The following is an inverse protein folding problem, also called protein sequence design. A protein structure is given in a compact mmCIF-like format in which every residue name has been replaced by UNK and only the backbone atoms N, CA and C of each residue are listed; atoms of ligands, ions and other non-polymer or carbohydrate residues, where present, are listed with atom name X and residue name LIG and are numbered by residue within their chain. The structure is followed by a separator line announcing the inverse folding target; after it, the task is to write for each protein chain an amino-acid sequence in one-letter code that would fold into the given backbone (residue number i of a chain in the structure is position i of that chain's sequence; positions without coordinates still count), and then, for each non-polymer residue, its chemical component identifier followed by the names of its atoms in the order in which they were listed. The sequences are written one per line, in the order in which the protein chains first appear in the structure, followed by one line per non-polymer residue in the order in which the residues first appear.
data_IF_211921186394
#
_entry.id   IF_211921186394
#
_cell.length_a   1.000
_cell.length_b   1.000
_cell.length_c   1.000
_cell.angle_alpha   90.00
_cell.angle_beta   90.00
_cell.angle_gamma   90.00
#
_symmetry.space_group_name_H-M   'P 1'
#
loop_
_entity.id
_entity.type
_entity.pdbx_description
1 polymer ?
#
# COMPACT_ATOMS: atom_id res chain seq x y z
N UNK A 1 29.88 -3.72 19.34
CA UNK A 1 29.36 -2.44 19.47
C UNK A 1 27.66 -2.18 19.11
N UNK A 2 26.44 -2.17 20.88
CA UNK A 2 25.50 -1.86 20.26
C UNK A 2 24.68 -0.92 19.02
N UNK A 3 24.04 -1.55 18.45
CA UNK A 3 23.40 -0.37 17.71
C UNK A 3 22.96 0.62 18.16
N UNK A 4 23.31 2.00 18.85
CA UNK A 4 22.54 3.08 19.24
C UNK A 4 21.42 3.34 18.33
N UNK A 5 20.34 3.49 18.60
CA UNK A 5 18.69 4.06 17.90
C UNK A 5 18.53 5.23 18.45
N UNK A 6 18.51 6.26 17.57
CA UNK A 6 17.43 7.28 18.12
C UNK A 6 16.53 7.67 17.56
N UNK A 7 15.52 7.92 18.04
CA UNK A 7 13.83 8.37 17.61
C UNK A 7 13.92 9.71 17.26
N UNK A 8 13.44 9.78 16.16
CA UNK A 8 12.85 11.30 15.81
C UNK A 8 11.49 10.85 15.82
N UNK A 9 10.65 12.47 15.76
CA UNK A 9 9.41 12.28 15.91
C UNK A 9 8.68 13.57 15.92
N UNK A 10 7.53 13.59 14.72
CA UNK A 10 7.15 15.08 14.46
C UNK A 10 5.56 14.95 13.56
N UNK A 11 5.19 15.81 14.07
CA UNK A 11 3.74 15.77 13.38
C UNK A 11 3.72 16.85 12.37
N UNK A 12 3.17 15.83 10.95
CA UNK A 12 2.74 16.45 10.42
C UNK A 12 0.99 17.43 10.40
N UNK A 13 1.03 18.73 10.44
CA UNK A 13 -0.11 19.55 10.44
C UNK A 13 -1.55 19.51 9.47
N UNK A 14 -2.39 20.05 9.85
CA UNK A 14 -3.40 20.29 8.18
C UNK A 14 -3.15 21.08 6.91
N UNK A 15 -2.08 21.55 6.93
CA UNK A 15 -1.03 21.96 5.46
C UNK A 15 -0.33 21.65 5.17
N UNK A 16 0.21 20.93 6.12
CA UNK A 16 0.94 19.50 5.63
C UNK A 16 0.79 18.55 5.17
N UNK A 17 -0.98 17.72 5.88
CA UNK A 17 -1.62 16.70 4.89
C UNK A 17 -2.59 17.19 3.67
N UNK A 18 -2.77 18.62 3.68
CA UNK A 18 -3.65 18.72 2.73
C UNK A 18 -2.77 19.08 1.21
N UNK A 19 -1.30 19.23 1.68
CA UNK A 19 -0.14 19.72 0.43
C UNK A 19 -0.12 17.97 0.06
N UNK A 20 -0.16 16.58 0.53
CA UNK A 20 0.10 15.61 0.62
C UNK A 20 -1.43 14.98 -0.51
N UNK A 21 -2.06 15.52 -0.05
CA UNK A 21 -3.34 15.18 -0.28
C UNK A 21 -3.55 15.92 -2.39
N UNK A 22 -2.97 17.04 -2.42
CA UNK A 22 -2.81 17.98 -3.59
C UNK A 22 -2.14 16.85 -4.45
N UNK A 23 -1.10 16.55 -3.87
CA UNK A 23 -0.34 15.25 -4.78
C UNK A 23 -0.76 14.47 -5.10
N UNK A 24 -1.28 13.78 -4.20
CA UNK A 24 -1.98 12.39 -4.47
C UNK A 24 -2.95 12.37 -5.29
N UNK A 25 -3.75 12.98 -5.70
CA UNK A 25 -4.93 14.09 -6.45
C UNK A 25 -4.49 13.98 -7.66
N UNK A 26 -3.64 14.93 -7.44
CA UNK A 26 -2.90 15.03 -9.13
C UNK A 26 -2.13 13.33 -9.56
N UNK A 27 -1.40 12.79 -9.13
CA UNK A 27 -0.93 11.19 -9.60
C UNK A 27 -2.14 10.32 -9.88
N UNK A 28 -2.83 10.70 -9.08
CA UNK A 28 -4.72 9.59 -9.47
C UNK A 28 -4.94 10.17 -10.80
N UNK A 29 -5.21 11.82 -10.95
CA UNK A 29 -5.71 12.14 -12.48
C UNK A 29 -4.70 11.79 -13.48
N UNK A 30 -3.38 11.44 -13.49
CA UNK A 30 -2.45 11.01 -14.52
C UNK A 30 -2.57 9.44 -14.74
N UNK A 31 -2.86 9.14 -13.63
CA UNK A 31 -2.60 7.33 -13.27
C UNK A 31 -3.76 6.62 -14.50
N UNK A 32 -5.00 7.70 -14.42
CA UNK A 32 -6.55 7.48 -15.04
C UNK A 32 -5.89 7.19 -16.69
N UNK A 33 -4.81 7.56 -17.14
CA UNK A 33 -4.06 7.81 -18.24
C UNK A 33 -3.22 7.22 -18.71
N UNK A 34 -2.73 6.45 -17.31
CA UNK A 34 -1.23 5.21 -17.72
C UNK A 34 -1.95 3.53 -17.59
N UNK A 35 -0.73 3.04 -18.40
CA UNK A 35 -1.38 1.63 -18.25
C UNK A 35 -1.21 1.12 -16.61
N UNK A 36 -2.65 -0.06 -16.11
CA UNK A 36 -1.98 -0.44 -15.06
C UNK A 36 -0.77 -1.40 -14.75
N UNK A 37 -0.67 -2.07 -16.23
CA UNK A 37 0.58 -2.76 -16.03
C UNK A 37 2.37 -1.86 -15.98
N UNK A 38 2.09 -1.11 -16.76
CA UNK A 38 2.95 -0.51 -16.09
C UNK A 38 3.31 0.41 -15.01
N UNK A 39 2.26 1.06 -14.43
CA UNK A 39 2.07 1.54 -12.85
C UNK A 39 3.24 0.54 -12.01
N UNK A 40 2.47 -0.62 -11.92
CA UNK A 40 2.63 -1.85 -11.05
C UNK A 40 4.30 -2.14 -11.49
N UNK A 41 4.34 -2.21 -13.04
CA UNK A 41 6.12 -2.51 -13.03
C UNK A 41 7.01 -1.92 -12.50
N UNK A 42 6.49 -0.42 -12.69
CA UNK A 42 7.16 0.84 -12.04
C UNK A 42 7.33 0.70 -10.75
N UNK A 43 6.65 0.21 -9.73
CA UNK A 43 6.36 -0.18 -8.28
C UNK A 43 7.07 -0.86 -8.04
N UNK A 44 6.71 -2.27 -8.65
CA UNK A 44 7.83 -2.86 -8.47
C UNK A 44 9.69 -3.07 -8.98
N UNK A 45 9.38 -2.11 -9.59
CA UNK A 45 11.03 -1.39 -10.05
C UNK A 45 11.81 -1.06 -8.64
N UNK A 46 10.87 0.03 -8.37
CA UNK A 46 11.21 0.59 -7.03
C UNK A 46 11.71 0.07 -5.93
N UNK A 47 10.66 -0.90 -5.75
CA UNK A 47 10.67 -1.87 -4.47
C UNK A 47 12.04 -2.96 -4.56
N UNK A 48 12.77 -3.06 -5.86
CA UNK A 48 13.68 -4.50 -6.02
C UNK A 48 15.25 -3.06 -6.20
N UNK A 49 15.23 -2.09 -6.71
CA UNK A 49 15.83 -1.05 -6.61
C UNK A 49 15.98 -0.82 -5.25
N UNK A 50 15.10 -0.53 -4.16
CA UNK A 50 15.42 0.00 -2.87
C UNK A 50 15.81 -1.35 -1.84
N UNK A 51 15.07 -1.96 -2.30
CA UNK A 51 15.45 -3.74 -1.30
C UNK A 51 17.39 -3.92 -1.98
N UNK A 52 17.67 -3.72 -2.72
CA UNK A 52 19.26 -3.67 -3.87
C UNK A 52 20.32 -2.85 -3.30
N UNK A 53 19.93 -1.78 -3.40
CA UNK A 53 20.34 -0.45 -3.00
C UNK A 53 21.31 -1.05 -1.45
N UNK A 54 22.66 -0.91 -1.36
CA UNK A 54 23.31 -1.34 -0.24
C UNK A 54 22.81 0.03 0.81
N UNK A 55 22.72 -0.14 1.94
CA UNK A 55 22.74 0.68 2.96
C UNK A 55 21.51 1.58 3.64
N UNK A 56 20.39 1.40 2.52
CA UNK A 56 19.27 1.31 2.55
C UNK A 56 18.59 1.68 4.17
N UNK A 57 17.77 3.01 4.73
CA UNK A 57 17.57 2.45 5.92
C UNK A 57 16.57 1.70 6.36
N UNK A 58 16.13 1.10 7.69
CA UNK A 58 15.18 0.33 7.79
C UNK A 58 14.47 1.18 7.55
N UNK A 59 13.53 2.16 8.06
CA UNK A 59 12.18 2.94 7.97
C UNK A 59 12.11 3.15 6.33
N UNK A 60 12.98 3.26 5.39
CA UNK A 60 12.60 3.13 4.07
C UNK A 60 12.52 1.47 3.28
N UNK A 61 13.19 0.42 3.75
CA UNK A 61 12.84 -0.58 3.74
C UNK A 61 10.94 -1.61 4.24
N UNK A 62 10.99 -0.49 5.36
CA UNK A 62 9.27 -1.28 5.83
C UNK A 62 8.39 -0.33 5.50
N UNK A 63 8.33 0.60 4.79
CA UNK A 63 7.79 1.67 3.78
C UNK A 63 7.52 1.30 2.65
N UNK A 64 8.53 0.87 1.75
CA UNK A 64 8.81 -0.21 0.85
C UNK A 64 7.97 -1.38 0.40
N UNK A 65 8.16 -2.37 1.65
CA UNK A 65 7.19 -3.23 1.95
C UNK A 65 5.66 -3.10 2.09
N UNK A 66 4.72 -1.93 2.32
CA UNK A 66 4.07 -1.37 2.42
C UNK A 66 3.02 -1.16 0.78
N UNK A 67 4.20 -0.36 -0.27
CA UNK A 67 4.15 -0.55 -1.19
C UNK A 67 4.25 -1.47 -2.08
N UNK A 68 4.73 -2.72 -2.25
CA UNK A 68 4.99 -3.93 -2.13
C UNK A 68 3.61 -4.37 -2.11
N UNK A 69 3.31 -4.37 -1.01
CA UNK A 69 1.44 -5.48 -0.41
C UNK A 69 0.54 -4.27 -1.90
N UNK A 70 0.59 -3.14 -1.33
CA UNK A 70 -0.64 -2.38 -2.41
C UNK A 70 -0.18 -2.75 -4.18
N UNK A 71 0.90 -2.92 -4.78
CA UNK A 71 1.25 -3.23 -5.86
C UNK A 71 0.39 -5.05 -5.73
N UNK A 72 0.60 -5.92 -4.80
CA UNK A 72 0.14 -6.94 -4.86
C UNK A 72 -1.80 -6.73 -4.48
N UNK A 73 -1.63 -6.22 -4.10
CA UNK A 73 -3.10 -5.86 -4.47
C UNK A 73 -4.57 -5.50 -5.31
N UNK A 74 -3.51 -5.19 -6.43
CA UNK A 74 -3.96 -4.82 -8.11
C UNK A 74 -3.77 -6.16 -8.47
N UNK A 75 -2.54 -7.08 -8.38
CA UNK A 75 -2.13 -8.42 -8.98
C UNK A 75 -2.88 -9.43 -8.65
N UNK A 76 -2.80 -9.43 -7.43
CA UNK A 76 -3.30 -10.67 -6.63
C UNK A 76 -4.97 -11.24 -7.25
N UNK A 77 -4.91 -12.34 -7.95
CA UNK A 77 -6.19 -12.10 -8.91
C UNK A 77 -7.19 -13.18 -7.71
N UNK A 78 -6.57 -13.90 -6.61
CA UNK A 78 -7.67 -14.14 -5.69
C UNK A 78 -8.17 -13.23 -4.80
N UNK A 79 -7.31 -11.83 -4.70
CA UNK A 79 -7.90 -10.84 -3.80
C UNK A 79 -9.32 -10.11 -4.38
N UNK A 80 -9.07 -10.08 -5.45
CA UNK A 80 -10.34 -8.90 -5.98
C UNK A 80 -10.77 -7.80 -5.45
N UNK A 81 -10.04 -7.24 -5.31
CA UNK A 81 -10.09 -5.42 -4.66
C UNK A 81 -11.34 -4.91 -5.34
N UNK A 82 -12.22 -4.74 -4.55
CA UNK A 82 -13.31 -3.84 -5.23
C UNK A 82 -12.62 -3.04 -6.20
N UNK A 83 -13.61 -2.65 -7.33
CA UNK A 83 -13.48 -1.19 -7.94
C UNK A 83 -12.69 0.29 -7.81
N UNK A 84 -13.58 0.43 -6.31
CA UNK A 84 -13.38 1.82 -6.18
C UNK A 84 -12.00 1.67 -5.31
N UNK A 85 -11.81 0.85 -4.84
CA UNK A 85 -10.07 0.73 -4.00
C UNK A 85 -9.40 0.36 -4.75
N UNK A 86 -9.27 -0.46 -6.16
CA UNK A 86 -8.55 -0.60 -7.27
C UNK A 86 -8.24 0.60 -7.50
N UNK A 87 -9.31 1.24 -8.12
CA UNK A 87 -8.59 2.65 -8.87
C UNK A 87 -7.91 3.73 -7.66
N UNK A 88 -8.41 2.99 -6.00
CA UNK A 88 -7.52 4.08 -5.29
C UNK A 88 -5.93 3.89 -4.96
N UNK A 89 -5.84 2.45 -5.21
CA UNK A 89 -4.52 2.19 -4.86
C UNK A 89 -3.55 2.40 -6.35
N UNK A 90 -4.06 1.81 -7.36
CA UNK A 90 -3.31 2.55 -8.35
C UNK A 90 -3.19 3.87 -8.86
N UNK A 91 -3.73 4.63 -7.92
CA UNK A 91 -3.63 6.25 -8.18
C UNK A 91 -2.59 6.21 -7.01
N UNK A 92 -2.34 5.64 -6.30
CA UNK A 92 -1.08 5.64 -5.52
C UNK A 92 0.11 5.19 -5.94
N UNK A 93 0.04 4.32 -6.45
CA UNK A 93 1.12 3.54 -6.89
C UNK A 93 1.75 4.31 -8.55
N UNK A 94 1.04 5.56 -9.22
CA UNK A 94 1.20 6.08 -9.59
C UNK A 94 1.86 7.15 -9.96
N UNK A 95 1.64 7.67 -8.16
CA UNK A 95 2.64 8.55 -7.74
C UNK A 95 4.10 8.07 -7.47
N UNK A 96 4.15 6.98 -7.34
CA UNK A 96 5.93 5.85 -7.32
C UNK A 96 6.31 5.88 -8.64
N UNK A 97 5.62 5.52 -10.00
CA UNK A 97 5.63 4.98 -11.14
C UNK A 97 6.27 6.42 -11.71
N UNK A 98 6.02 7.98 -11.95
CA UNK A 98 6.56 8.87 -12.39
C UNK A 98 6.04 10.15 -11.19
N UNK A 99 7.55 10.14 -10.62
CA UNK A 99 8.42 11.12 -9.49
C UNK A 99 8.66 12.04 -9.88
N UNK A 100 9.37 12.29 -11.56
CA UNK A 100 9.48 13.72 -12.50
C UNK A 100 8.48 14.35 -12.47
N UNK A 101 6.82 14.11 -12.72
CA UNK A 101 6.01 14.51 -13.07
C UNK A 101 5.15 15.45 -12.13
N UNK A 102 5.50 14.41 -10.81
CA UNK A 102 4.66 15.00 -9.47
C UNK A 102 5.49 16.00 -8.32
N UNK A 103 6.49 16.31 -8.68
CA UNK A 103 7.09 16.94 -7.40
C UNK A 103 8.54 18.11 -8.40
N UNK A 104 8.26 18.84 -8.01
CA UNK A 104 8.45 20.28 -8.57
C UNK A 104 10.17 19.88 -7.93
N UNK A 105 10.83 20.28 -9.05
CA UNK A 105 12.76 19.81 -8.32
C UNK A 105 13.14 20.83 -7.79
N UNK A 106 13.02 21.26 -6.41
CA UNK A 106 13.93 22.50 -5.63
C UNK A 106 14.12 21.58 -4.21
N UNK A 107 14.45 20.75 -3.98
CA UNK A 107 15.00 20.16 -2.46
C UNK A 107 15.82 18.88 -2.61
N UNK A 108 16.94 19.02 -3.34
CA UNK A 108 17.86 18.00 -3.55
C UNK A 108 18.71 17.21 -2.15
N UNK A 109 18.62 17.55 -1.52
CA UNK A 109 19.38 16.86 0.05
C UNK A 109 18.40 15.67 0.72
N UNK A 110 16.56 15.37 0.49
CA UNK A 110 16.22 14.90 0.82
C UNK A 110 15.53 13.55 0.07
N UNK A 111 15.94 13.30 -0.90
CA UNK A 111 15.12 12.06 -1.60
C UNK A 111 15.12 10.69 -1.42
N UNK A 112 14.83 11.00 0.29
CA UNK A 112 14.32 9.66 0.65
C UNK A 112 13.71 9.84 1.88
N UNK A 113 13.47 10.92 1.91
CA UNK A 113 12.92 11.14 3.73
C UNK A 113 11.72 11.47 2.60
N UNK A 114 11.44 12.65 2.14
CA UNK A 114 10.03 12.78 1.42
C UNK A 114 9.06 11.53 0.81
N UNK A 115 10.06 10.82 0.15
CA UNK A 115 9.12 9.46 -0.32
C UNK A 115 8.94 8.39 0.82
N UNK A 116 9.48 8.12 1.77
CA UNK A 116 9.51 7.51 3.06
C UNK A 116 8.36 8.27 3.64
N UNK A 117 8.58 9.20 4.01
CA UNK A 117 7.15 10.31 4.29
C UNK A 117 5.58 10.16 3.17
N UNK A 118 5.79 10.07 1.88
CA UNK A 118 4.86 10.41 1.33
C UNK A 118 4.33 8.70 1.27
N UNK A 119 5.29 7.59 1.54
CA UNK A 119 4.26 6.06 1.42
C UNK A 119 4.29 5.81 2.90
N UNK A 120 4.28 6.48 3.97
CA UNK A 120 3.91 6.47 5.17
C UNK A 120 2.27 7.05 5.11
N UNK A 121 2.63 8.09 4.92
CA UNK A 121 1.22 9.27 4.08
C UNK A 121 0.11 7.56 3.59
N UNK A 122 0.54 7.02 2.62
CA UNK A 122 0.30 6.01 1.48
C UNK A 122 -0.29 4.89 2.33
N UNK A 123 0.66 4.41 3.00
CA UNK A 123 0.57 3.20 4.23
C UNK A 123 -0.65 3.78 5.00
N UNK A 124 -0.88 4.50 5.56
CA UNK A 124 -1.88 5.33 6.92
C UNK A 124 -3.29 4.77 6.36
N UNK A 125 -3.25 5.77 4.84
CA UNK A 125 -4.46 5.91 4.16
C UNK A 125 -4.82 4.46 3.81
N UNK A 126 -3.91 3.66 3.57
CA UNK A 126 -4.75 2.05 3.15
C UNK A 126 -3.97 1.25 4.35
N UNK A 127 -3.65 1.60 5.38
CA UNK A 127 -3.77 0.32 6.92
C UNK A 127 -4.89 -0.41 6.77
N UNK A 128 -6.00 -0.25 6.64
CA UNK A 128 -6.70 -1.03 6.46
C UNK A 128 -7.08 -1.64 5.16
N UNK A 129 -6.54 -1.71 4.28
CA UNK A 129 -6.64 -2.03 3.43
C UNK A 129 -5.77 -3.35 3.53
N UNK A 130 -4.59 -2.67 3.24
CA UNK A 130 -3.13 -3.13 3.37
C UNK A 130 -3.42 -4.70 5.01
N UNK A 131 -3.84 -4.02 5.97
CA UNK A 131 -4.34 -5.52 7.01
C UNK A 131 -4.95 -6.05 6.28
N UNK A 132 -6.47 -6.34 6.10
CA UNK A 132 -6.95 -6.68 4.77
C UNK A 132 -6.44 -8.21 3.83
N UNK A 133 -5.26 -7.18 3.24
CA UNK A 133 -5.16 -8.45 1.89
C UNK A 133 -3.88 -8.62 2.60
N UNK A 134 -3.13 -8.72 3.92
CA UNK A 134 -2.21 -9.54 4.39
C UNK A 134 -2.73 -10.29 4.89
N UNK A 135 -4.07 -10.54 5.73
CA UNK A 135 -4.96 -11.42 6.05
C UNK A 135 -5.13 -12.42 5.42
N UNK A 136 -6.16 -11.63 4.41
CA UNK A 136 -6.40 -12.78 3.17
C UNK A 136 -5.70 -13.54 2.88
N UNK A 137 -3.76 -13.59 2.26
CA UNK A 137 -2.82 -13.64 1.98
C UNK A 137 -2.44 -15.20 3.17
N UNK A 138 -2.60 -14.76 4.54
CA UNK A 138 -1.77 -15.24 5.32
C UNK A 138 -2.88 -16.84 5.60
N UNK A 139 -4.34 -16.32 4.96
CA UNK A 139 -5.33 -17.22 5.17
C UNK A 139 -4.75 -18.29 3.86
N UNK A 140 -4.89 -17.96 2.85
CA UNK A 140 -4.60 -18.61 1.37
C UNK A 140 -3.49 -19.56 1.79
N UNK A 141 -2.15 -18.55 2.05
CA UNK A 141 -0.86 -19.38 2.06
C UNK A 141 -0.98 -19.90 3.28
N UNK A 142 -2.02 -20.38 4.30
CA UNK A 142 -1.92 -20.96 5.73
C UNK A 142 -2.09 -22.39 5.36
N UNK A 143 -1.66 -23.27 6.15
CA UNK A 143 -1.93 -24.73 5.83
C UNK A 143 -2.70 -25.49 5.90
N UNK A 144 -4.04 -24.73 6.28
CA UNK A 144 -5.55 -25.12 6.37
C UNK A 144 -6.09 -25.64 5.05
N UNK A 145 -5.73 -24.90 3.89
CA UNK A 145 -5.76 -25.14 2.94
C UNK A 145 -5.37 -26.39 2.22
N UNK A 146 -4.40 -27.26 2.38
CA UNK A 146 -4.03 -28.34 1.75
C UNK A 146 -4.30 -29.22 0.54
N UNK A 147 -3.82 -28.14 -0.58
CA UNK A 147 -4.96 -27.65 -1.98
C UNK A 147 -4.51 -29.59 -2.78
N UNK A 148 -3.64 -30.41 -2.27
CA UNK A 148 -3.52 -31.48 -2.78
C UNK A 148 -4.36 -32.56 -2.65
N UNK A 149 -5.27 -32.37 -2.46
CA UNK A 149 -6.64 -32.99 -2.43
C UNK A 149 -7.81 -32.40 -2.94
N UNK A 150 -8.51 -33.45 -4.16
CA UNK A 150 -9.56 -32.96 -4.77
C UNK A 150 -10.14 -32.00 -3.72
N UNK A 151 -11.06 -32.81 -2.73
CA UNK A 151 -12.42 -32.11 -1.75
C UNK A 151 -11.57 -30.54 -1.63
N UNK A 152 -10.44 -30.54 -0.74
CA UNK A 152 -10.09 -29.60 -0.95
C UNK A 152 -9.89 -28.12 -1.72
N UNK A 153 -9.27 -28.73 -3.17
CA UNK A 153 -9.45 -27.78 -4.36
C UNK A 153 -10.79 -27.16 -4.28
N UNK A 154 -11.79 -27.69 -4.74
CA UNK A 154 -13.08 -27.68 -5.13
C UNK A 154 -13.66 -26.92 -3.88
N UNK A 155 -13.18 -26.83 -2.59
CA UNK A 155 -13.83 -25.98 -1.40
C UNK A 155 -13.20 -24.45 -1.27
N UNK A 156 -11.83 -24.53 -1.96
CA UNK A 156 -11.23 -23.26 -1.96
C UNK A 156 -11.84 -22.17 -2.46
N UNK A 157 -12.27 -22.11 -3.73
CA UNK A 157 -12.72 -20.86 -4.35
C UNK A 157 -13.94 -20.12 -3.55
N UNK A 158 -14.78 -21.06 -2.86
CA UNK A 158 -15.85 -20.65 -2.05
C UNK A 158 -15.66 -20.17 -0.37
N UNK A 159 -14.63 -20.87 0.26
CA UNK A 159 -13.98 -20.13 1.29
C UNK A 159 -13.32 -19.12 0.94
N UNK A 160 -12.76 -18.76 0.02
CA UNK A 160 -12.00 -17.04 -0.43
C UNK A 160 -12.55 -16.40 -0.76
N UNK A 161 -14.39 -16.85 -1.48
CA UNK A 161 -15.24 -15.90 -1.19
C UNK A 161 -15.76 -15.14 0.01
N UNK A 162 -15.91 -16.25 0.95
CA UNK A 162 -16.41 -15.92 2.35
C UNK A 162 -14.98 -15.10 3.06
N UNK A 163 -13.97 -15.26 3.01
CA UNK A 163 -12.97 -14.54 3.85
C UNK A 163 -13.20 -13.05 2.92
N UNK A 164 -12.82 -12.91 1.71
CA UNK A 164 -13.48 -12.24 1.10
C UNK A 164 -14.23 -11.01 1.55
N UNK A 165 -15.68 -11.25 1.68
CA UNK A 165 -16.81 -10.90 2.12
C UNK A 165 -16.80 -10.51 4.12
N UNK A 166 -16.01 -11.22 4.39
CA UNK A 166 -15.86 -11.02 5.71
C UNK A 166 -14.53 -9.74 5.74
N UNK A 167 -13.44 -10.13 5.58
CA UNK A 167 -12.27 -8.63 5.40
C UNK A 167 -13.14 -7.52 4.75
N UNK A 168 -13.95 -7.55 3.82
CA UNK A 168 -14.45 -6.26 3.24
C UNK A 168 -15.78 -5.73 4.47
N UNK A 169 -16.54 -6.39 5.40
CA UNK A 169 -17.15 -6.30 6.25
C UNK A 169 -15.89 -5.66 7.63
N UNK A 170 -15.10 -6.15 8.32
CA UNK A 170 -14.22 -5.72 9.01
C UNK A 170 -13.40 -4.39 8.56
N UNK A 171 -13.06 -4.18 7.13
CA UNK A 171 -12.73 -3.28 6.67
C UNK A 171 -13.14 -1.66 6.53
N UNK A 172 -15.19 -1.84 6.52
CA UNK A 172 -15.71 -0.91 6.79
C UNK A 172 -16.25 -0.88 8.37
N UNK A 173 -15.85 -1.83 8.98
CA UNK A 173 -16.20 -1.18 10.55
C UNK A 173 -15.16 -0.87 10.57
N UNK A 174 -13.51 -0.95 10.31
CA UNK A 174 -12.95 0.12 11.73
C UNK A 174 -12.46 1.23 10.63
N UNK A 175 -12.92 1.30 9.71
CA UNK A 175 -13.17 2.69 9.05
C UNK A 175 -14.25 3.45 9.32
N UNK A 176 -15.20 3.07 10.12
CA UNK A 176 -16.20 3.59 10.79
C UNK A 176 -15.74 3.90 11.85
N UNK A 177 -15.15 2.98 12.76
CA UNK A 177 -14.14 2.97 14.23
C UNK A 177 -13.44 4.49 14.31
N UNK A 178 -12.62 4.18 13.34
CA UNK A 178 -11.77 5.48 12.75
C UNK A 178 -12.22 7.13 12.56
N UNK A 179 -13.28 6.86 11.91
CA UNK A 179 -14.01 8.02 11.69
C UNK A 179 -14.49 8.80 13.18
N UNK A 180 -15.36 7.46 13.83
CA UNK A 180 -15.66 7.93 15.14
C UNK A 180 -14.55 9.04 16.07
N UNK A 181 -13.42 8.55 15.84
CA UNK A 181 -12.44 9.00 17.10
C UNK A 181 -11.64 10.29 16.08
N UNK A 182 -12.14 10.55 15.30
CA UNK A 182 -11.95 11.71 14.44
C UNK A 182 -10.84 11.56 13.27
N UNK A 183 -10.16 10.26 13.46
CA UNK A 183 -8.85 9.50 13.17
C UNK A 183 -9.55 9.07 11.54
N UNK A 184 -9.96 10.37 10.79
CA UNK A 184 -10.03 10.28 9.48
C UNK A 184 -8.85 9.72 8.56
N UNK A 185 -8.31 8.74 8.17
CA UNK A 185 -7.90 8.12 6.97
C UNK A 185 -8.70 8.59 5.59
N UNK A 186 -8.13 9.20 4.81
CA UNK A 186 -9.36 10.33 4.16
C UNK A 186 -10.85 10.23 4.07
#
# INVERSE_FOLDING_TARGET
MGASSFKVSFNLDEDDVTYFRKLFRRARANAATTDEGEIVSSAAGLVTLMRTKKNTPRFILEAVGSLEDLAKIITDEDYRPPKAIRGQVLGALAYFANPEDLIPDEIPVLGFLDDAIMIKFVEEEFKHELWAFRKFRKFRDGAELKPWTKVAGDRLPGRLDEMRKKLRADVVARKTKDAAKGKVGF
#
